data_IF_017184422012
#
_entry.id   IF_017184422012
#
_cell.length_a   1.000
_cell.length_b   1.000
_cell.length_c   1.000
_cell.angle_alpha   90.00
_cell.angle_beta   90.00
_cell.angle_gamma   90.00
#
_symmetry.space_group_name_H-M   'P 1'
#
loop_
_entity.id
_entity.type
_entity.pdbx_description
1 polymer ?
#
# COMPACT_ATOMS: atom_id res chain seq x y z
N UNK A 1 23.83 23.77 -13.49
CA UNK A 1 23.82 22.19 -13.19
C UNK A 1 24.32 22.16 -11.78
N UNK A 2 23.66 22.10 -10.89
CA UNK A 2 23.78 22.04 -9.50
C UNK A 2 23.11 21.00 -8.44
N UNK A 3 22.52 19.87 -9.42
CA UNK A 3 21.51 18.90 -8.28
C UNK A 3 22.53 17.15 -8.06
N UNK A 4 23.75 17.49 -7.84
CA UNK A 4 24.17 15.57 -7.94
C UNK A 4 24.24 15.45 -6.25
N UNK A 5 24.71 16.58 -5.02
CA UNK A 5 25.44 15.63 -4.01
C UNK A 5 24.38 15.59 -3.22
N UNK A 6 23.00 16.08 -3.66
CA UNK A 6 21.50 15.57 -2.21
C UNK A 6 21.09 14.31 -2.78
N UNK A 7 20.97 14.13 -3.97
CA UNK A 7 20.35 13.11 -4.17
C UNK A 7 21.23 11.86 -4.18
N UNK A 8 22.31 12.17 -4.53
CA UNK A 8 23.60 10.46 -4.04
C UNK A 8 23.66 10.59 -2.29
N UNK A 9 23.46 11.25 -1.61
CA UNK A 9 23.32 11.61 -0.14
C UNK A 9 21.89 10.93 -0.28
N UNK A 10 20.54 10.95 -0.23
CA UNK A 10 19.43 10.14 0.07
C UNK A 10 19.96 9.32 -0.53
N UNK A 11 19.69 8.73 -1.87
CA UNK A 11 19.85 6.83 -1.84
C UNK A 11 20.80 6.40 -1.13
N UNK A 12 22.41 6.68 -0.60
CA UNK A 12 22.88 5.93 0.64
C UNK A 12 22.45 6.23 1.81
N UNK A 13 21.27 6.97 2.36
CA UNK A 13 20.56 7.09 3.33
C UNK A 13 19.60 5.99 3.20
N UNK A 14 18.87 5.68 1.74
CA UNK A 14 17.96 4.69 1.49
C UNK A 14 18.62 3.34 1.91
N UNK A 15 19.76 3.42 0.76
CA UNK A 15 20.18 2.27 1.21
C UNK A 15 20.83 1.61 2.73
N UNK A 16 21.13 2.94 3.33
CA UNK A 16 21.26 2.32 4.58
C UNK A 16 20.29 2.14 5.59
N UNK A 17 19.12 2.56 5.59
CA UNK A 17 17.45 2.81 5.96
C UNK A 17 17.55 1.26 5.34
N UNK A 18 17.62 0.37 4.42
CA UNK A 18 16.92 -0.63 4.02
C UNK A 18 18.29 -1.85 4.67
N UNK A 19 19.44 -1.34 4.28
CA UNK A 19 20.78 -2.00 4.54
C UNK A 19 21.28 -2.16 6.39
N UNK A 20 20.72 -1.85 7.26
CA UNK A 20 21.00 -1.85 8.62
C UNK A 20 20.39 -3.22 9.18
N UNK A 21 20.82 -3.92 9.38
CA UNK A 21 21.09 -5.53 9.68
C UNK A 21 20.11 -5.62 10.68
N UNK A 22 19.49 -4.21 11.31
CA UNK A 22 18.97 -4.67 12.36
C UNK A 22 17.46 -3.91 12.90
N UNK A 23 16.56 -3.38 12.14
CA UNK A 23 15.53 -2.97 11.85
C UNK A 23 14.75 -3.46 11.18
N UNK A 24 13.71 -4.38 11.99
CA UNK A 24 13.01 -5.17 10.99
C UNK A 24 11.89 -4.55 10.30
N UNK A 25 11.54 -2.74 10.97
CA UNK A 25 10.84 -2.25 10.05
C UNK A 25 11.50 -2.09 8.68
N UNK A 26 12.25 -1.85 8.50
CA UNK A 26 12.95 -0.96 6.70
C UNK A 26 12.60 -2.12 5.84
N UNK A 27 13.04 -3.01 6.58
CA UNK A 27 12.61 -4.35 5.19
C UNK A 27 11.31 -4.53 5.37
N UNK A 28 10.43 -4.57 6.48
CA UNK A 28 8.94 -5.04 6.10
C UNK A 28 8.22 -3.99 5.51
N UNK A 29 9.04 -2.23 5.77
CA UNK A 29 8.37 -1.46 4.84
C UNK A 29 8.37 -1.25 3.62
N UNK A 30 9.77 -2.28 3.18
CA UNK A 30 9.89 -2.52 1.31
C UNK A 30 8.87 -3.37 0.86
N UNK A 31 8.96 -4.50 2.04
CA UNK A 31 8.34 -5.69 1.63
C UNK A 31 6.95 -5.46 1.70
N UNK A 32 6.34 -4.76 2.40
CA UNK A 32 5.03 -4.31 2.20
C UNK A 32 4.43 -3.30 0.90
N UNK A 33 5.51 -2.74 0.39
CA UNK A 33 5.14 -2.05 -0.75
C UNK A 33 5.12 -2.75 -1.92
N UNK A 34 5.46 -3.95 -1.90
CA UNK A 34 5.47 -5.67 -2.74
C UNK A 34 4.14 -6.31 -2.67
N UNK A 35 3.61 -6.05 -1.38
CA UNK A 35 2.77 -7.34 -0.83
C UNK A 35 1.11 -7.04 -2.45
N UNK A 36 1.20 -6.03 -2.91
CA UNK A 36 -0.13 -5.85 -4.18
C UNK A 36 0.39 -6.76 -5.12
N UNK A 37 2.10 -6.96 -5.34
CA UNK A 37 2.52 -8.29 -6.33
C UNK A 37 2.87 -9.32 -5.79
N UNK A 38 2.73 -9.55 -4.47
CA UNK A 38 2.59 -10.90 -3.64
C UNK A 38 1.46 -11.31 -3.13
N UNK A 39 0.11 -10.40 -3.31
CA UNK A 39 -1.11 -10.86 -3.77
C UNK A 39 -1.34 -11.17 -4.92
N UNK A 40 -0.81 -10.75 -5.55
CA UNK A 40 -1.38 -11.40 -7.29
C UNK A 40 -1.07 -12.84 -7.25
N UNK A 41 0.14 -13.23 -6.97
CA UNK A 41 1.37 -14.14 -6.72
C UNK A 41 0.41 -15.56 -6.05
N UNK A 42 -0.01 -15.06 -4.53
CA UNK A 42 0.02 -15.89 -3.61
C UNK A 42 -2.21 -15.81 -3.49
N UNK A 43 -2.53 -14.90 -4.17
CA UNK A 43 -3.77 -15.21 -4.30
C UNK A 43 -4.42 -15.29 -3.11
N UNK A 44 -4.12 -14.08 -1.89
CA UNK A 44 -4.60 -14.36 -0.23
C UNK A 44 -5.63 -13.38 -0.72
N UNK A 45 -5.84 -12.33 -0.77
CA UNK A 45 -6.66 -11.34 -1.04
C UNK A 45 -7.56 -11.59 -2.80
N UNK A 46 -8.91 -11.78 -2.61
CA UNK A 46 -9.53 -12.30 -4.05
C UNK A 46 -9.51 -10.68 -4.84
N UNK A 47 -8.69 -11.32 -5.85
CA UNK A 47 -7.75 -10.58 -7.10
C UNK A 47 -8.76 -11.37 -8.66
N UNK A 48 -9.61 -11.89 -8.52
CA UNK A 48 -10.07 -12.73 -10.11
C UNK A 48 -10.64 -12.23 -10.50
N UNK A 49 -11.00 -12.56 -12.11
CA UNK A 49 -11.46 -11.96 -13.08
C UNK A 49 -12.98 -12.62 -13.56
N UNK A 50 -13.87 -12.06 -14.08
CA UNK A 50 -14.58 -12.38 -14.33
C UNK A 50 -14.82 -13.23 -15.26
N UNK A 51 -15.70 -14.46 -15.05
CA UNK A 51 -15.80 -15.08 -16.51
C UNK A 51 -14.74 -16.37 -16.63
N UNK A 52 -13.17 -15.88 -15.96
CA UNK A 52 -11.91 -17.21 -16.24
C UNK A 52 -12.21 -17.55 -14.44
N UNK A 53 -12.34 -17.24 -13.62
CA UNK A 53 -12.24 -17.79 -11.93
C UNK A 53 -13.23 -16.99 -11.05
N UNK A 54 -14.53 -16.85 -11.99
CA UNK A 54 -15.42 -16.51 -10.71
C UNK A 54 -14.83 -15.31 -10.09
N UNK A 55 -14.34 -14.07 -10.63
CA UNK A 55 -14.05 -13.17 -9.75
C UNK A 55 -15.33 -11.79 -10.21
N UNK A 56 -15.00 -10.88 -10.03
CA UNK A 56 -15.87 -9.84 -10.04
C UNK A 56 -15.37 -8.42 -10.97
N UNK A 57 -13.82 -8.89 -11.65
CA UNK A 57 -13.52 -7.69 -12.24
C UNK A 57 -13.13 -8.23 -13.80
N UNK A 58 -14.20 -7.62 -14.77
CA UNK A 58 -14.05 -7.66 -16.06
C UNK A 58 -13.14 -6.57 -16.86
N UNK A 59 -13.32 -5.36 -16.33
CA UNK A 59 -12.58 -4.11 -17.24
C UNK A 59 -11.17 -4.12 -16.64
N UNK A 60 -11.21 -4.01 -15.72
CA UNK A 60 -9.85 -3.76 -14.49
C UNK A 60 -8.95 -5.46 -14.42
N UNK A 61 -8.69 -5.29 -15.43
CA UNK A 61 -7.88 -6.79 -15.10
C UNK A 61 -7.33 -6.45 -13.42
N UNK A 62 -7.07 -7.87 -13.03
CA UNK A 62 -5.93 -8.11 -11.75
C UNK A 62 -4.33 -7.60 -11.79
N UNK A 63 -4.22 -7.55 -13.41
CA UNK A 63 -2.46 -7.39 -13.27
C UNK A 63 -2.72 -5.63 -13.56
N UNK A 64 -3.62 -5.13 -14.37
CA UNK A 64 -3.79 -3.47 -13.88
C UNK A 64 -3.65 -2.97 -12.51
N UNK A 65 -4.42 -3.51 -11.96
CA UNK A 65 -4.95 -3.59 -10.13
C UNK A 65 -3.66 -3.19 -9.71
N UNK A 66 -2.98 -4.52 -9.91
CA UNK A 66 -1.46 -4.80 -8.76
C UNK A 66 -0.62 -3.66 -9.31
N UNK A 67 -0.17 -3.27 -11.16
CA UNK A 67 0.29 -2.52 -11.50
C UNK A 67 0.15 -1.41 -10.75
N UNK A 68 -1.38 -0.83 -10.66
CA UNK A 68 -1.66 0.74 -10.35
C UNK A 68 -1.24 0.59 -8.42
N UNK A 69 -1.52 -0.79 -8.26
CA UNK A 69 -1.68 -0.26 -6.52
C UNK A 69 -0.07 -0.45 -6.33
N UNK A 70 0.75 -0.93 -6.72
CA UNK A 70 2.03 -0.89 -6.10
C UNK A 70 2.83 0.61 -6.69
N UNK A 71 1.94 1.15 -7.71
CA UNK A 71 2.96 2.06 -7.61
C UNK A 71 2.36 3.37 -6.95
N UNK A 72 1.14 3.46 -6.66
CA UNK A 72 0.79 3.96 -5.30
C UNK A 72 1.33 4.01 -4.05
N UNK A 73 1.94 2.22 -3.47
CA UNK A 73 2.78 1.89 -2.44
C UNK A 73 3.90 2.47 -2.87
N UNK A 74 4.62 2.10 -3.22
CA UNK A 74 5.95 2.77 -3.76
C UNK A 74 6.23 4.38 -3.74
N UNK A 75 5.09 4.98 -4.21
CA UNK A 75 4.84 6.44 -3.83
C UNK A 75 4.95 7.02 -2.52
N UNK A 76 3.96 6.49 -2.08
CA UNK A 76 3.66 6.38 -0.35
C UNK A 76 5.05 6.03 0.27
N UNK A 77 5.93 5.05 -0.13
CA UNK A 77 7.33 4.74 0.45
C UNK A 77 8.27 5.65 0.34
N UNK A 78 8.07 5.99 -0.75
CA UNK A 78 9.13 7.57 -1.30
C UNK A 78 8.92 8.77 -0.89
N UNK A 79 7.13 9.14 -0.94
CA UNK A 79 7.33 10.30 0.33
C UNK A 79 7.56 10.09 1.51
N UNK A 80 7.08 9.05 2.03
CA UNK A 80 7.09 9.34 3.74
C UNK A 80 8.94 9.04 3.98
N UNK A 81 9.08 8.43 3.29
CA UNK A 81 11.04 8.47 3.38
C UNK A 81 11.86 9.90 3.30
N UNK A 82 11.18 10.60 2.22
CA UNK A 82 11.28 12.03 1.89
C UNK A 82 11.42 13.26 3.03
N UNK A 83 10.38 12.54 3.78
CA UNK A 83 9.90 13.45 5.10
C UNK A 83 10.40 12.81 6.21
N UNK A 84 11.49 11.72 6.85
CA UNK A 84 12.10 11.52 7.25
C UNK A 84 12.47 12.11 8.46
N UNK A 85 13.27 13.34 8.23
CA UNK A 85 13.70 14.58 8.78
C UNK A 85 12.72 15.19 9.80
N UNK A 86 11.71 15.39 9.10
CA UNK A 86 10.69 16.20 9.92
C UNK A 86 9.96 15.17 11.17
N UNK A 87 10.48 13.98 11.57
CA UNK A 87 10.52 13.17 12.43
C UNK A 87 11.43 12.98 13.42
N UNK A 88 12.75 13.45 13.31
CA UNK A 88 13.75 13.46 14.26
C UNK A 88 13.46 14.81 15.15
N UNK A 89 13.71 14.69 16.77
CA UNK A 89 13.58 15.66 17.75
C UNK A 89 12.41 15.84 18.32
N UNK A 90 10.89 15.90 17.68
CA UNK A 90 9.97 16.05 18.00
C UNK A 90 8.52 15.20 17.76
N UNK A 91 8.16 14.38 17.00
CA UNK A 91 7.68 13.39 16.23
C UNK A 91 7.21 12.19 16.75
N UNK A 92 7.95 11.50 17.60
CA UNK A 92 7.79 10.16 17.77
C UNK A 92 6.23 9.86 18.42
N UNK A 93 5.98 10.73 19.11
CA UNK A 93 4.22 9.93 19.70
C UNK A 93 3.07 10.25 18.45
N UNK A 94 3.71 11.59 17.51
CA UNK A 94 2.40 11.98 16.56
C UNK A 94 2.88 10.37 15.47
N UNK A 95 4.11 10.11 15.25
CA UNK A 95 4.51 9.09 14.07
C UNK A 95 3.67 8.09 14.69
N UNK A 96 3.86 7.35 15.89
CA UNK A 96 3.17 6.42 16.81
C UNK A 96 1.72 6.20 16.15
N UNK A 97 1.05 7.69 16.58
CA UNK A 97 -0.37 7.81 16.53
C UNK A 97 -0.80 7.83 14.88
N UNK A 98 0.04 7.99 14.23
CA UNK A 98 -0.25 8.11 12.70
C UNK A 98 -0.25 6.91 12.37
N UNK A 99 1.11 6.14 12.31
CA UNK A 99 1.29 4.83 12.18
C UNK A 99 0.10 3.82 13.01
N UNK A 100 -0.90 3.89 14.05
CA UNK A 100 -1.64 3.46 14.66
C UNK A 100 -3.08 3.39 13.72
N UNK A 101 -3.46 5.09 13.31
CA UNK A 101 -4.55 5.35 12.45
C UNK A 101 -4.73 4.88 11.40
N UNK A 102 -2.96 4.78 10.36
CA UNK A 102 -2.61 4.03 9.37
C UNK A 102 -3.34 2.54 9.35
N UNK A 103 -2.86 1.89 10.40
CA UNK A 103 -3.11 0.36 10.47
C UNK A 103 -4.64 0.38 10.57
N UNK A 104 -5.04 1.03 11.53
CA UNK A 104 -6.63 1.04 11.97
C UNK A 104 -7.91 1.72 10.58
N UNK A 105 -7.29 2.34 9.90
CA UNK A 105 -7.89 2.15 8.24
C UNK A 105 -7.53 1.43 7.52
N UNK A 106 -6.11 0.97 7.13
CA UNK A 106 -6.22 -0.37 6.23
C UNK A 106 -6.58 -1.52 6.67
N UNK A 107 -7.07 -1.61 7.86
CA UNK A 107 -8.19 -2.77 8.79
C UNK A 107 -9.51 -2.59 8.13
N UNK A 108 -10.07 -1.32 8.23
CA UNK A 108 -11.02 -0.87 8.12
C UNK A 108 -11.29 -0.90 6.59
N UNK A 109 -10.42 -0.52 5.39
CA UNK A 109 -10.18 -0.91 4.27
C UNK A 109 -10.19 -2.10 3.74
N UNK A 110 -10.03 -3.01 4.47
CA UNK A 110 -9.53 -4.42 4.15
C UNK A 110 -10.94 -5.26 4.33
N UNK A 111 -11.53 -4.74 5.50
CA UNK A 111 -13.55 -5.21 6.03
C UNK A 111 -13.80 -4.98 4.78
N UNK A 112 -13.97 -3.34 4.20
CA UNK A 112 -14.91 -3.04 3.56
C UNK A 112 -14.59 -3.60 2.12
N UNK A 113 -13.30 -3.70 1.66
CA UNK A 113 -12.85 -4.32 0.38
C UNK A 113 -13.44 -5.64 0.58
N UNK A 114 -13.36 -6.46 1.09
CA UNK A 114 -13.98 -7.95 1.41
C UNK A 114 -15.76 -8.12 1.26
N UNK A 115 -15.98 -6.91 2.42
CA UNK A 115 -17.59 -6.57 1.59
C UNK A 115 -17.80 -6.31 0.80
N UNK A 116 -17.55 -5.34 -0.28
CA UNK A 116 -17.77 -4.99 -1.19
C UNK A 116 -17.20 -5.68 -1.94
N UNK A 117 -16.84 -6.62 -2.17
CA UNK A 117 -16.42 -7.77 -3.00
C UNK A 117 -17.18 -9.31 -3.09
N UNK A 118 -17.91 -9.13 -1.83
CA UNK A 118 -18.41 -10.35 -1.78
C UNK A 118 -20.21 -9.50 -2.22
N UNK A 119 -20.74 -8.53 -1.88
CA UNK A 119 -22.06 -7.99 -2.49
C UNK A 119 -22.18 -7.84 -3.91
N UNK A 120 -20.64 -7.13 -4.54
CA UNK A 120 -20.74 -7.04 -6.01
C UNK A 120 -20.42 -8.54 -6.36
N UNK A 121 -19.81 -9.60 -6.42
CA UNK A 121 -19.84 -11.06 -6.60
C UNK A 121 -21.72 -11.57 -6.65
N UNK A 122 -22.18 -11.56 -5.52
CA UNK A 122 -23.51 -11.84 -5.39
C UNK A 122 -24.58 -11.09 -6.22
N UNK A 123 -24.14 -9.99 -6.44
CA UNK A 123 -25.11 -9.01 -7.82
C UNK A 123 -24.76 -9.69 -9.00
N UNK A 124 -23.21 -9.69 -9.26
CA UNK A 124 -23.26 -9.52 -10.58
C UNK A 124 -23.49 -11.01 -11.06
N UNK A 125 -23.61 -12.09 -10.30
CA UNK A 125 -23.77 -13.69 -10.28
C UNK A 125 -25.31 -13.80 -10.44
N UNK A 126 -25.92 -13.65 -9.58
CA UNK A 126 -27.15 -13.82 -9.21
C UNK A 126 -28.45 -12.69 -9.30
N UNK A 127 -28.24 -11.63 -8.80
CA UNK A 127 -28.96 -10.69 -8.89
C UNK A 127 -29.49 -9.89 -10.01
N UNK A 128 -28.67 -9.59 -10.82
CA UNK A 128 -28.47 -9.09 -12.21
C UNK A 128 -27.72 -9.42 -13.49
N UNK A 129 -28.12 -9.73 -14.45
CA UNK A 129 -27.37 -10.36 -15.58
C UNK A 129 -26.34 -9.14 -16.17
N UNK A 130 -25.43 -8.16 -15.12
CA UNK A 130 -24.60 -7.63 -15.66
C UNK A 130 -23.75 -7.66 -16.66
N UNK A 131 -24.00 -6.87 -17.88
CA UNK A 131 -23.42 -6.31 -19.04
C UNK A 131 -22.18 -6.65 -19.21
N UNK A 132 -21.48 -7.23 -19.87
CA UNK A 132 -19.72 -7.61 -19.64
C UNK A 132 -19.60 -6.38 -20.66
N UNK A 133 -18.43 -5.52 -20.11
CA UNK A 133 -17.72 -4.60 -20.71
C UNK A 133 -18.82 -3.31 -20.70
N UNK A 134 -19.71 -3.04 -19.75
CA UNK A 134 -20.70 -1.95 -19.50
C UNK A 134 -19.79 -0.77 -18.81
N UNK A 135 -20.21 0.46 -18.91
CA UNK A 135 -19.95 1.02 -18.05
C UNK A 135 -20.29 0.89 -16.40
N UNK A 136 -21.40 0.00 -16.39
CA UNK A 136 -21.99 -0.33 -15.02
C UNK A 136 -20.79 -0.93 -14.14
N UNK A 137 -20.55 -1.79 -14.80
CA UNK A 137 -18.82 -2.59 -14.23
C UNK A 137 -18.12 -1.73 -13.73
N UNK A 138 -17.82 -0.44 -14.46
CA UNK A 138 -17.06 0.33 -13.71
C UNK A 138 -16.88 0.98 -12.48
N UNK A 139 -18.08 1.32 -12.77
CA UNK A 139 -18.49 2.01 -11.03
C UNK A 139 -18.42 1.30 -10.19
N UNK A 140 -18.31 -0.21 -9.54
CA UNK A 140 -18.49 -1.27 -8.84
C UNK A 140 -16.91 -1.39 -9.25
N UNK A 141 -16.26 -1.80 -10.16
CA UNK A 141 -14.53 -1.77 -10.06
C UNK A 141 -13.70 -1.25 -9.68
N UNK A 142 -14.25 0.23 -10.02
CA UNK A 142 -13.23 1.72 -9.00
C UNK A 142 -13.25 1.73 -8.35
N UNK A 143 -13.79 2.22 -7.18
CA UNK A 143 -14.12 1.75 -5.74
C UNK A 143 -13.57 0.29 -5.16
N UNK A 144 -13.87 -0.17 -5.57
CA UNK A 144 -12.79 -2.18 -5.50
C UNK A 144 -11.13 -1.59 -5.48
N UNK A 145 -11.21 -0.90 -5.93
CA UNK A 145 -9.81 -0.56 -7.03
C UNK A 145 -9.49 0.24 -5.68
N UNK A 146 -9.70 1.36 -5.42
CA UNK A 146 -9.81 2.47 -4.45
C UNK A 146 -10.01 2.33 -3.32
N UNK A 147 -10.42 1.10 -2.81
CA UNK A 147 -10.25 0.64 -1.39
C UNK A 147 -9.28 -0.25 -1.19
N UNK A 148 -8.84 -1.45 -2.11
CA UNK A 148 -7.65 -2.14 -2.33
C UNK A 148 -6.37 -1.50 -2.38
N UNK A 149 -6.26 -0.15 -3.23
CA UNK A 149 -5.17 0.63 -3.20
C UNK A 149 -5.21 1.23 -1.75
N UNK A 150 -6.07 1.87 -1.32
CA UNK A 150 -5.90 2.68 0.18
C UNK A 150 -5.54 1.95 1.51
N UNK A 151 -6.07 0.62 1.08
CA UNK A 151 -5.50 -0.56 2.64
C UNK A 151 -4.19 -0.82 2.46
N UNK A 152 -3.18 -0.93 0.78
CA UNK A 152 -2.05 -1.46 0.72
C UNK A 152 -0.91 -0.37 0.71
N UNK A 153 -1.39 0.88 0.27
CA UNK A 153 -1.51 2.38 0.70
C UNK A 153 -0.55 2.56 2.50
N UNK A 154 -1.95 2.57 2.62
CA UNK A 154 -2.35 2.53 4.54
C UNK A 154 -1.27 1.64 5.36
N UNK A 155 -1.24 0.03 4.95
CA UNK A 155 -0.59 -0.85 5.37
C UNK A 155 1.21 -0.12 5.65
N UNK A 156 1.35 0.06 3.87
CA UNK A 156 2.59 0.54 3.53
C UNK A 156 3.14 1.33 4.38
N UNK A 157 2.28 2.64 5.00
CA UNK A 157 2.06 3.88 5.29
C UNK A 157 2.92 3.47 7.12
N UNK A 158 2.21 2.55 7.62
CA UNK A 158 2.34 2.41 8.68
C UNK A 158 3.53 1.38 8.99
N UNK A 159 4.16 0.98 8.28
CA UNK A 159 5.24 0.36 8.22
C UNK A 159 6.23 0.61 8.21
N UNK A 160 6.62 1.80 7.15
CA UNK A 160 7.25 2.95 6.91
C UNK A 160 7.14 3.18 8.31
N UNK A 161 6.29 4.52 9.01
CA UNK A 161 6.04 5.11 10.15
C UNK A 161 6.66 4.44 11.16
N UNK A 162 6.29 3.26 11.48
CA UNK A 162 7.00 1.91 12.85
C UNK A 162 8.56 2.18 12.52
N UNK A 163 9.15 1.60 10.60
CA UNK A 163 10.57 1.83 10.98
C UNK A 163 11.47 2.94 10.93
N UNK A 164 10.73 3.91 10.65
CA UNK A 164 11.70 5.29 10.83
C UNK A 164 11.15 5.84 12.71
N UNK A 165 10.60 5.08 13.37
CA UNK A 165 10.01 5.40 15.18
C UNK A 165 11.58 4.50 15.24
N UNK A 166 11.76 2.96 14.71
CA UNK A 166 12.55 2.18 15.46
C UNK A 166 14.49 2.48 14.84
N UNK A 167 14.48 3.05 13.59
CA UNK A 167 15.09 3.84 13.19
C UNK A 167 16.11 4.93 14.19
N UNK A 168 15.40 5.72 14.16
CA UNK A 168 15.67 7.21 14.91
C UNK A 168 15.60 7.03 16.92
N UNK A 169 15.16 5.80 17.16
CA UNK A 169 15.30 4.83 17.90
C UNK A 169 17.15 4.58 18.50
N UNK A 170 17.30 4.08 17.47
CA UNK A 170 18.89 3.74 17.53
C UNK A 170 19.64 4.48 16.96
N UNK A 171 19.98 5.20 16.19
CA UNK A 171 20.11 6.81 15.92
C UNK A 171 20.33 7.43 16.80
N UNK A 172 21.21 8.44 17.54
CA UNK A 172 21.06 9.57 18.36
C UNK A 172 20.69 10.75 17.20
N UNK A 173 18.97 11.38 17.15
CA UNK A 173 19.32 12.56 16.65
C UNK A 173 20.32 13.45 17.20
N UNK A 174 21.20 13.59 16.31
CA UNK A 174 22.35 14.25 16.35
C UNK A 174 21.50 15.85 16.37
N UNK A 175 21.46 16.83 17.75
CA UNK A 175 20.89 17.97 16.98
C UNK A 175 21.77 19.49 17.18
#
# INVERSE_FOLDING_TARGET
MEHSPKKARFFLDFRDFITVRTTFGGLVAVFTAFLPLLNNAFQVLPLKEYGVDNGVFDILMPTWITVITTTITLVAVLSIFAMRDSFCGIGKRDARRKALISVSISIAMLTLYIVAYQLYYEYTYFSLSVVHHSLQQLYFEVPLLIIYATFFSHLTQASMLLAIIKFYKKVKCDA
#
